data_IF_668803329075
#
_entry.id   IF_668803329075
#
_cell.length_a   1.000
_cell.length_b   1.000
_cell.length_c   1.000
_cell.angle_alpha   90.00
_cell.angle_beta   90.00
_cell.angle_gamma   90.00
#
_symmetry.space_group_name_H-M   'P 1'
#
loop_
_entity.id
_entity.type
_entity.pdbx_description
1 polymer ?
#
# COMPACT_ATOMS: atom_id res chain seq x y z
N UNK A 1 -17.43 -3.04 -4.91
CA UNK A 1 -17.85 -1.93 -5.31
C UNK A 1 -16.31 -0.95 -5.81
N UNK A 2 -15.87 -0.71 -6.43
CA UNK A 2 -14.78 0.04 -6.94
C UNK A 2 -15.39 1.79 -6.86
N UNK A 3 -14.56 2.30 -6.23
CA UNK A 3 -14.64 3.92 -5.82
C UNK A 3 -12.93 4.66 -7.10
N UNK A 4 -13.39 4.89 -7.97
CA UNK A 4 -12.61 5.65 -8.67
C UNK A 4 -12.29 6.86 -8.26
N UNK A 5 -10.95 7.26 -7.93
CA UNK A 5 -10.52 7.98 -7.24
C UNK A 5 -9.50 8.78 -8.29
N UNK A 6 -9.13 8.43 -9.20
CA UNK A 6 -8.07 8.96 -10.75
C UNK A 6 -8.09 8.17 -11.50
N UNK A 7 -8.22 8.87 -12.67
CA UNK A 7 -8.01 8.01 -14.08
C UNK A 7 -7.21 8.82 -14.89
N UNK A 8 -6.56 7.84 -15.67
CA UNK A 8 -5.16 8.23 -16.39
C UNK A 8 -5.99 7.59 -17.54
N UNK A 9 -6.44 8.08 -18.30
CA UNK A 9 -6.93 7.94 -19.78
C UNK A 9 -6.01 7.16 -21.11
N UNK A 10 -4.59 7.94 -20.77
CA UNK A 10 -3.17 8.10 -21.64
C UNK A 10 -2.56 6.45 -21.07
N UNK A 11 -3.18 5.82 -19.89
CA UNK A 11 -2.13 4.79 -19.69
C UNK A 11 -3.22 3.42 -20.02
N UNK A 12 -4.45 4.08 -19.88
CA UNK A 12 -6.03 3.27 -19.57
C UNK A 12 -5.82 2.74 -18.33
N UNK A 13 -5.46 3.59 -17.26
CA UNK A 13 -5.40 3.09 -16.12
C UNK A 13 -6.56 3.88 -14.96
N UNK A 14 -6.80 3.13 -13.89
CA UNK A 14 -7.69 3.67 -12.96
C UNK A 14 -6.98 3.44 -11.54
N UNK A 15 -7.05 4.31 -10.74
CA UNK A 15 -6.93 4.35 -9.30
C UNK A 15 -8.37 4.25 -8.45
N UNK A 16 -8.36 3.13 -7.92
CA UNK A 16 -9.58 2.76 -7.32
C UNK A 16 -9.71 2.60 -5.83
N UNK A 17 -10.41 2.98 -4.42
CA UNK A 17 -10.39 2.57 -3.61
C UNK A 17 -11.31 1.61 -3.32
N UNK A 18 -10.98 0.32 -2.80
CA UNK A 18 -11.60 -1.08 -2.63
C UNK A 18 -11.58 -1.95 -1.66
N UNK A 19 -12.50 -2.83 -1.83
CA UNK A 19 -12.74 -3.61 -0.41
C UNK A 19 -11.14 -4.72 -0.21
N UNK A 20 -11.09 -5.25 1.02
CA UNK A 20 -9.92 -6.02 1.18
C UNK A 20 -10.01 -7.06 0.03
N UNK A 21 -11.11 -7.92 -0.17
CA UNK A 21 -11.53 -8.53 -0.95
C UNK A 21 -11.39 -9.05 -2.69
N UNK A 22 -11.28 -7.64 -3.17
CA UNK A 22 -10.42 -6.68 -4.47
C UNK A 22 -8.61 -7.31 -4.64
N UNK A 23 -8.06 -6.78 -3.17
CA UNK A 23 -6.85 -6.71 -3.27
C UNK A 23 -6.21 -8.30 -2.73
N UNK A 24 -7.21 -8.75 -1.98
CA UNK A 24 -6.23 -10.02 -0.63
C UNK A 24 -5.23 -11.15 -1.52
N UNK A 25 -5.93 -11.62 -3.08
CA UNK A 25 -5.19 -12.38 -3.90
C UNK A 25 -4.22 -11.88 -4.11
N UNK A 26 -3.43 -10.48 -4.59
CA UNK A 26 -2.55 -9.87 -4.87
C UNK A 26 -1.25 -9.91 -3.83
N UNK A 27 -2.12 -9.41 -2.85
CA UNK A 27 -1.16 -8.99 -1.66
C UNK A 27 -0.39 -10.58 -1.19
N UNK A 28 -1.30 -11.75 -1.36
CA UNK A 28 -1.42 -13.09 -0.98
C UNK A 28 -0.22 -13.57 -1.83
N UNK A 29 0.05 -13.56 -3.01
CA UNK A 29 0.33 -13.77 -4.28
C UNK A 29 1.70 -13.12 -4.24
N UNK A 30 2.04 -11.92 -3.94
CA UNK A 30 3.51 -11.18 -4.25
C UNK A 30 4.11 -11.03 -2.44
N UNK A 31 3.31 -11.00 -1.60
CA UNK A 31 4.16 -10.81 0.15
C UNK A 31 3.94 -12.04 0.81
N UNK A 32 3.34 -13.30 0.70
CA UNK A 32 2.83 -14.34 1.02
C UNK A 32 3.25 -15.10 0.80
N UNK A 33 3.65 -15.59 -0.75
CA UNK A 33 3.65 -16.64 -1.70
C UNK A 33 4.19 -18.07 -1.10
N UNK A 34 3.98 -19.19 -1.05
CA UNK A 34 3.89 -20.43 -0.19
C UNK A 34 3.34 -20.68 1.28
N UNK A 35 2.63 -19.14 1.98
CA UNK A 35 2.26 -19.04 3.29
C UNK A 35 0.21 -19.29 2.66
N UNK A 36 -0.42 -19.60 3.84
CA UNK A 36 -1.67 -19.51 3.99
C UNK A 36 -2.07 -18.27 3.13
N UNK A 37 -3.43 -18.37 2.54
CA UNK A 37 -4.11 -17.18 2.01
C UNK A 37 -4.55 -16.22 3.27
N UNK A 38 -4.90 -17.00 4.21
CA UNK A 38 -5.37 -16.35 5.55
C UNK A 38 -4.38 -15.62 6.03
N UNK A 39 -2.92 -15.64 5.48
CA UNK A 39 -1.32 -14.91 5.92
C UNK A 39 -1.47 -13.71 5.40
N UNK A 40 -2.35 -13.36 4.07
CA UNK A 40 -2.32 -12.13 3.75
C UNK A 40 -3.30 -11.18 4.21
N UNK A 41 -4.54 -11.64 4.79
CA UNK A 41 -5.02 -10.70 5.85
C UNK A 41 -4.18 -10.36 6.86
N UNK A 42 -4.51 -9.25 7.37
CA UNK A 42 -4.37 -7.96 8.62
C UNK A 42 -5.03 -7.82 9.28
N UNK A 43 -4.69 -7.49 10.56
CA UNK A 43 -5.66 -7.32 11.63
C UNK A 43 -5.55 -5.43 11.24
N UNK A 44 -6.90 -5.35 11.10
CA UNK A 44 -7.48 -3.59 10.73
C UNK A 44 -8.67 -3.44 9.45
N UNK A 45 -7.76 -4.98 8.65
CA UNK A 45 -8.20 -4.89 7.56
C UNK A 45 -9.65 -4.61 6.38
N UNK A 46 -10.57 -4.89 8.37
CA UNK A 46 -12.18 -4.78 7.74
C UNK A 46 -12.43 -3.33 8.63
N UNK A 47 -11.46 -2.73 8.99
CA UNK A 47 -11.73 -1.42 9.94
C UNK A 47 -12.51 -0.74 8.19
N UNK A 48 -13.80 0.27 8.86
CA UNK A 48 -14.35 1.12 8.08
C UNK A 48 -13.63 2.27 7.48
N UNK A 49 -12.17 2.74 8.50
CA UNK A 49 -11.21 3.69 8.33
C UNK A 49 -10.30 3.22 7.57
N UNK A 50 -9.88 1.93 7.57
CA UNK A 50 -9.00 1.07 6.31
C UNK A 50 -9.22 1.66 5.20
N UNK A 51 -7.96 2.40 4.91
CA UNK A 51 -8.29 2.83 2.93
C UNK A 51 -7.65 1.44 2.02
N UNK A 52 -8.44 0.73 1.71
CA UNK A 52 -7.43 -0.09 0.68
C UNK A 52 -7.57 0.67 -1.05
N UNK A 53 -6.47 1.01 -1.55
CA UNK A 53 -6.22 1.67 -2.77
C UNK A 53 -5.83 0.48 -3.83
N UNK A 54 -5.78 0.29 -4.64
CA UNK A 54 -5.83 -0.72 -6.07
C UNK A 54 -5.56 0.15 -7.68
N UNK A 55 -4.82 -0.57 -8.47
CA UNK A 55 -4.18 0.43 -9.59
C UNK A 55 -5.05 -0.75 -10.30
N UNK A 56 -6.17 -0.32 -11.70
CA UNK A 56 -6.64 -1.14 -12.60
C UNK A 56 -6.42 -0.56 -13.98
N UNK A 57 -6.40 -1.77 -14.68
CA UNK A 57 -6.55 -1.52 -16.38
C UNK A 57 -8.37 -0.79 -16.53
N UNK A 58 -8.64 0.52 -16.56
CA UNK A 58 -10.01 1.15 -16.52
C UNK A 58 -10.90 0.52 -18.03
N UNK A 59 -10.22 -0.42 -19.20
CA UNK A 59 -10.82 -0.55 -19.94
C UNK A 59 -11.39 -1.45 -19.80
N UNK A 60 -10.91 -2.45 -18.86
CA UNK A 60 -11.48 -3.88 -18.55
C UNK A 60 -12.25 -4.34 -17.29
N UNK A 61 -13.39 -4.70 -17.20
CA UNK A 61 -13.79 -4.86 -15.66
C UNK A 61 -13.62 -6.38 -15.67
N UNK A 62 -13.73 -6.68 -14.28
CA UNK A 62 -12.86 -8.00 -13.93
C UNK A 62 -11.56 -8.40 -13.92
N UNK A 63 -10.97 -7.62 -14.12
CA UNK A 63 -9.54 -7.62 -14.43
C UNK A 63 -8.88 -7.69 -12.43
N UNK A 64 -7.79 -8.64 -12.42
CA UNK A 64 -6.87 -8.53 -11.53
C UNK A 64 -6.63 -6.59 -11.59
N UNK A 65 -6.40 -6.72 -9.66
CA UNK A 65 -5.67 -5.01 -9.64
C UNK A 65 -3.98 -5.51 -10.04
N UNK A 66 -3.33 -3.79 -10.77
CA UNK A 66 -1.96 -4.09 -11.18
C UNK A 66 -1.56 -3.97 -10.11
N UNK A 67 -1.41 -3.42 -8.71
CA UNK A 67 -1.07 -2.29 -7.76
C UNK A 67 -1.84 -2.38 -6.37
N UNK A 68 -1.42 -2.54 -5.26
CA UNK A 68 -2.45 -2.52 -4.52
C UNK A 68 -1.65 -1.82 -3.06
N UNK A 69 -2.51 -1.14 -2.05
CA UNK A 69 -1.76 -0.71 -0.96
C UNK A 69 -2.77 -0.39 0.33
N UNK A 70 -2.67 -0.84 1.28
CA UNK A 70 -3.77 -0.46 2.73
C UNK A 70 -3.00 0.88 3.40
N UNK A 71 -3.80 1.68 4.14
CA UNK A 71 -3.42 2.48 4.67
C UNK A 71 -4.97 2.03 6.35
N UNK A 72 -3.51 2.26 7.33
CA UNK A 72 -4.97 2.12 8.45
C UNK A 72 -4.84 3.29 9.75
N UNK A 73 -5.01 3.02 10.20
CA UNK A 73 -5.39 4.00 11.16
C UNK A 73 -4.17 2.97 12.55
N UNK A 74 -3.03 3.46 13.18
CA UNK A 74 -1.97 2.88 14.13
C UNK A 74 -0.95 3.58 14.16
N UNK A 75 -1.43 4.43 15.41
CA UNK A 75 -0.12 5.45 15.96
C UNK A 75 1.31 4.84 15.97
N UNK A 76 2.19 5.99 15.47
CA UNK A 76 3.85 5.47 15.60
C UNK A 76 4.39 6.22 16.86
N UNK A 77 4.82 5.51 17.49
CA UNK A 77 5.80 6.41 18.94
C UNK A 77 4.84 7.18 19.80
N UNK A 78 3.46 6.81 19.86
CA UNK A 78 2.08 7.56 20.54
C UNK A 78 1.79 9.08 19.60
N UNK A 79 2.09 8.72 19.01
CA UNK A 79 1.49 9.83 17.74
C UNK A 79 0.46 9.05 17.00
N UNK A 80 -0.79 10.03 16.78
CA UNK A 80 -1.61 9.72 15.66
C UNK A 80 -0.78 9.42 14.14
N UNK A 81 -1.07 8.29 13.33
CA UNK A 81 -0.77 7.82 12.50
C UNK A 81 -1.22 7.02 11.31
N UNK A 82 -0.85 7.18 9.90
CA UNK A 82 -1.65 6.34 9.14
C UNK A 82 -0.46 5.12 9.17
N UNK A 83 -0.77 3.67 9.03
CA UNK A 83 0.43 2.47 8.41
C UNK A 83 -0.01 2.32 6.95
N UNK A 84 1.20 2.47 6.14
CA UNK A 84 1.23 1.67 5.36
C UNK A 84 1.24 0.29 5.30
N UNK A 85 0.49 -0.46 4.54
CA UNK A 85 0.52 -2.23 5.17
C UNK A 85 0.31 -2.83 3.68
N UNK A 86 1.02 -4.25 3.05
CA UNK A 86 0.55 -4.44 2.03
C UNK A 86 0.46 -4.09 1.16
N UNK A 87 1.53 -3.27 0.27
CA UNK A 87 2.11 -2.69 -0.92
C UNK A 87 2.52 -3.86 -2.22
N UNK A 88 1.70 -4.21 -2.67
CA UNK A 88 2.37 -4.83 -3.96
C UNK A 88 1.98 -5.00 -4.84
N UNK A 89 3.00 -5.45 -6.04
CA UNK A 89 2.55 -4.94 -7.59
C UNK A 89 2.68 -5.91 -8.14
N UNK A 90 2.04 -6.29 -9.25
CA UNK A 90 1.82 -7.69 -9.40
C UNK A 90 3.26 -7.68 -10.91
N UNK A 91 3.72 -8.94 -10.90
CA UNK A 91 5.25 -9.13 -11.63
C UNK A 91 5.60 -8.48 -12.83
N UNK A 92 4.68 -8.16 -14.04
CA UNK A 92 4.68 -7.66 -15.12
C UNK A 92 5.06 -6.34 -14.99
N UNK A 93 4.15 -5.84 -14.19
CA UNK A 93 3.94 -4.45 -13.90
C UNK A 93 5.01 -3.80 -13.01
N UNK A 94 5.89 -4.38 -12.22
CA UNK A 94 6.98 -4.13 -11.65
C UNK A 94 8.06 -2.94 -12.43
N UNK A 95 8.65 -2.25 -11.63
CA UNK A 95 9.40 -1.20 -12.13
C UNK A 95 8.84 -0.16 -13.19
N UNK A 96 7.42 0.12 -13.26
CA UNK A 96 6.74 0.71 -14.20
C UNK A 96 6.29 2.06 -13.29
N UNK A 97 6.57 2.39 -12.13
CA UNK A 97 5.91 3.48 -11.34
C UNK A 97 4.63 3.67 -10.50
N UNK A 98 3.89 2.41 -10.54
CA UNK A 98 2.60 2.01 -10.51
C UNK A 98 2.81 1.95 -8.70
N UNK A 99 3.55 1.68 -8.41
CA UNK A 99 3.49 1.61 -6.67
C UNK A 99 3.71 3.36 -6.27
N UNK A 100 4.66 4.10 -6.92
CA UNK A 100 4.32 5.28 -6.68
C UNK A 100 3.65 6.17 -6.57
N UNK A 101 2.94 6.02 -8.14
CA UNK A 101 1.96 6.71 -8.23
C UNK A 101 0.73 6.48 -7.28
N UNK A 102 0.30 5.34 -6.70
CA UNK A 102 -0.56 4.33 -6.24
C UNK A 102 -0.38 5.14 -4.53
N UNK A 103 1.05 5.19 -3.83
CA UNK A 103 1.43 5.82 -2.65
C UNK A 103 0.47 7.62 -3.04
N UNK A 104 1.15 8.20 -3.97
CA UNK A 104 1.09 9.36 -3.71
C UNK A 104 -0.19 9.73 -3.83
N UNK A 105 -0.92 9.04 -4.35
CA UNK A 105 -2.10 9.63 -4.56
C UNK A 105 -3.03 9.17 -3.76
N UNK A 106 -3.02 7.99 -2.61
CA UNK A 106 -3.19 7.93 -1.62
C UNK A 106 -2.98 9.06 -0.39
N UNK A 107 -1.53 9.46 -0.31
CA UNK A 107 -1.13 10.35 0.98
C UNK A 107 -1.82 11.53 0.39
N UNK A 108 -2.56 11.95 -0.86
CA UNK A 108 -2.65 13.24 -0.99
C UNK A 108 -4.59 13.12 -0.66
N UNK A 109 -4.92 12.00 -0.98
CA UNK A 109 -6.32 11.88 -0.97
C UNK A 109 -7.14 11.48 0.51
N UNK A 110 -6.12 10.91 1.38
CA UNK A 110 -5.99 10.28 2.99
C UNK A 110 -5.56 11.64 3.36
N UNK A 111 -4.86 11.89 3.30
CA UNK A 111 -4.89 13.88 3.66
C UNK A 111 -6.09 14.74 3.91
N UNK A 112 -6.51 14.84 2.40
CA UNK A 112 -7.58 15.57 2.35
C UNK A 112 -8.69 15.15 3.12
N UNK A 113 -8.33 14.16 3.54
CA UNK A 113 -10.11 13.42 4.41
C UNK A 113 -9.90 13.45 6.03
N UNK A 114 -8.54 13.62 6.00
CA UNK A 114 -7.77 13.42 7.78
C UNK A 114 -6.93 14.56 7.97
N UNK A 115 -7.10 14.59 9.46
CA UNK A 115 -6.08 15.50 10.17
C UNK A 115 -5.18 14.71 10.52
N UNK A 116 -5.02 13.46 10.31
CA UNK A 116 -3.39 12.87 10.78
C UNK A 116 -2.49 13.18 9.72
N UNK A 117 -1.44 13.55 9.32
CA UNK A 117 -0.45 13.87 8.74
C UNK A 117 0.97 13.18 8.50
N UNK A 118 1.27 12.31 10.13
CA UNK A 118 2.04 11.17 9.42
C UNK A 118 1.88 9.51 9.43
N UNK A 119 2.86 9.70 8.38
CA UNK A 119 2.57 8.24 7.82
C UNK A 119 3.95 7.23 8.30
N UNK A 120 3.77 6.08 8.32
CA UNK A 120 4.60 5.16 8.68
C UNK A 120 4.49 3.65 7.85
N UNK A 121 5.69 2.77 8.05
CA UNK A 121 6.16 1.46 7.37
C UNK A 121 6.69 0.50 7.77
N UNK A 122 6.69 -0.62 7.95
CA UNK A 122 8.07 -1.77 8.30
C UNK A 122 8.42 -1.90 6.70
N UNK A 123 9.08 -1.06 6.41
CA UNK A 123 9.69 -1.17 5.11
C UNK A 123 11.31 -2.21 4.87
N UNK A 124 11.04 -3.10 3.93
CA UNK A 124 11.50 -4.05 4.01
C UNK A 124 12.90 -3.50 2.86
N UNK A 125 13.86 -3.78 3.58
CA UNK A 125 15.31 -3.09 3.44
C UNK A 125 15.53 -3.18 1.82
N UNK A 126 15.75 -4.04 0.70
CA UNK A 126 15.40 -3.89 -0.50
C UNK A 126 14.36 -3.09 -0.83
N UNK A 127 13.75 -2.73 -0.69
CA UNK A 127 12.31 -1.39 -0.75
C UNK A 127 12.56 -0.43 -0.14
N UNK A 128 13.59 0.28 0.85
CA UNK A 128 13.87 1.27 0.89
C UNK A 128 14.22 2.25 0.19
N UNK A 129 15.42 2.10 -0.95
CA UNK A 129 15.30 3.42 -2.13
C UNK A 129 14.11 4.01 -2.67
N UNK A 130 13.00 2.73 -2.65
CA UNK A 130 11.64 3.30 -3.68
C UNK A 130 11.22 4.62 -2.48
N UNK A 131 10.70 3.61 -1.14
CA UNK A 131 10.49 4.84 -0.40
C UNK A 131 10.96 6.17 0.04
N UNK A 132 12.60 6.16 0.14
CA UNK A 132 12.92 7.76 -0.02
C UNK A 132 13.13 8.23 -1.43
N UNK A 133 12.49 7.34 -2.75
CA UNK A 133 11.99 8.50 -3.89
C UNK A 133 11.12 9.06 -3.64
N UNK A 134 10.05 8.41 -2.62
CA UNK A 134 8.96 8.91 -2.41
C UNK A 134 9.07 9.85 -1.18
N UNK A 135 10.01 10.61 -0.76
CA UNK A 135 9.78 11.29 0.50
C UNK A 135 9.97 10.93 1.76
N UNK A 136 9.92 9.21 1.85
CA UNK A 136 10.05 8.85 3.37
C UNK A 136 11.56 8.64 3.59
N UNK A 137 11.90 8.80 5.07
CA UNK A 137 13.00 8.59 5.85
C UNK A 137 12.91 7.83 6.63
N UNK A 138 13.96 6.65 6.83
CA UNK A 138 14.28 5.75 8.01
C UNK A 138 14.25 6.18 8.89
N UNK A 139 13.78 5.96 10.42
CA UNK A 139 13.31 5.97 11.06
C UNK A 139 13.67 4.73 12.26
N UNK A 140 14.45 4.19 11.99
CA UNK A 140 14.89 3.04 13.11
C UNK A 140 15.94 1.97 12.45
N UNK A 141 16.92 1.30 13.54
CA UNK A 141 17.93 0.49 13.24
C UNK A 141 17.17 -0.48 12.27
N UNK A 142 17.80 -1.63 11.87
CA UNK A 142 17.15 -2.87 11.38
C UNK A 142 17.04 -3.80 12.29
N UNK A 143 15.88 -4.63 11.69
CA UNK A 143 15.29 -5.70 12.72
C UNK A 143 14.48 -6.32 11.59
N UNK A 144 14.71 -7.99 11.86
CA UNK A 144 14.10 -8.71 11.13
C UNK A 144 12.31 -8.85 11.63
N UNK A 145 11.51 -9.12 10.63
CA UNK A 145 10.37 -9.98 10.63
C UNK A 145 10.20 -11.27 10.56
N UNK A 146 9.94 -12.06 11.14
CA UNK A 146 9.59 -13.50 10.75
C UNK A 146 8.82 -13.57 9.71
N UNK A 147 9.30 -14.87 8.83
CA UNK A 147 8.69 -14.81 7.51
C UNK A 147 9.04 -13.94 6.26
N UNK A 148 9.50 -12.66 6.77
CA UNK A 148 9.75 -11.34 6.27
C UNK A 148 10.55 -11.03 5.65
N UNK A 149 11.40 -10.94 6.36
CA UNK A 149 12.91 -10.84 6.07
C UNK A 149 13.26 -9.19 7.07
N UNK A 150 14.59 -8.78 6.95
CA UNK A 150 15.05 -7.20 7.49
C UNK A 150 14.50 -6.30 7.06
N UNK A 151 14.56 -5.19 7.73
CA UNK A 151 13.18 -4.54 7.90
C UNK A 151 13.85 -2.93 8.22
N UNK A 152 13.36 -2.16 8.15
CA UNK A 152 13.42 -0.73 8.83
C UNK A 152 12.44 -0.22 8.95
N UNK A 153 11.31 0.92 10.14
CA UNK A 153 10.74 1.36 10.36
C UNK A 153 10.95 3.05 8.91
N UNK A 154 9.82 3.04 8.46
CA UNK A 154 10.14 4.57 7.10
C UNK A 154 8.82 5.05 7.68
N UNK A 155 9.09 6.71 7.69
CA UNK A 155 8.35 7.29 8.11
C UNK A 155 8.28 8.36 7.10
N UNK A 156 6.93 9.46 6.80
CA UNK A 156 6.61 10.59 6.11
C UNK A 156 5.56 11.67 7.07
N UNK A 157 5.89 12.73 6.94
CA UNK A 157 5.38 13.81 7.71
C UNK A 157 4.74 14.83 6.33
N UNK A 158 3.17 14.63 6.03
CA UNK A 158 2.77 15.79 4.91
C UNK A 158 2.34 17.04 5.31
#
# INVERSE_FOLDING_TARGET
MKDILVRDDARNIAICRVSIDQIIDLRHRILRAGLPRESAQFPGDDAASTWHIAVFHSAVKAVPPISCASFMLNSYKDEPAWQLRGMATDQPYQGKGFGGELIRCAEVLIAADSNVRLFWCNGRVPAIPFYQKHGWKVDSEEYDIPTAGPHRKMVKRL
#
